data_IF_556202598031
#
_entry.id   IF_556202598031
#
_cell.length_a   1.000
_cell.length_b   1.000
_cell.length_c   1.000
_cell.angle_alpha   90.00
_cell.angle_beta   90.00
_cell.angle_gamma   90.00
#
_symmetry.space_group_name_H-M   'P 1'
#
loop_
_entity.id
_entity.type
_entity.pdbx_description
1 polymer ?
#
# COMPACT_ATOMS: atom_id res chain seq x y z
N UNK A 1 1.48 26.17 -24.51
CA UNK A 1 2.26 26.70 -23.80
C UNK A 1 2.07 26.91 -22.43
N UNK A 2 2.94 27.06 -21.48
CA UNK A 2 2.56 27.78 -20.29
C UNK A 2 1.49 27.05 -19.19
N UNK A 3 -0.03 27.20 -20.21
CA UNK A 3 -0.84 26.60 -19.52
C UNK A 3 -0.94 25.00 -18.96
N UNK A 4 -0.94 24.51 -20.57
CA UNK A 4 -0.29 22.80 -20.03
C UNK A 4 0.67 22.29 -19.05
N UNK A 5 1.59 23.61 -19.01
CA UNK A 5 2.82 22.93 -17.84
C UNK A 5 2.09 22.93 -16.72
N UNK A 6 1.09 24.01 -16.42
CA UNK A 6 0.64 24.13 -15.06
C UNK A 6 -0.43 22.50 -14.68
N UNK A 7 -1.28 22.56 -16.05
CA UNK A 7 -2.29 21.74 -15.88
C UNK A 7 -1.79 20.16 -15.42
N UNK A 8 -0.26 20.04 -15.95
CA UNK A 8 0.45 18.75 -15.83
C UNK A 8 1.12 18.74 -14.23
N UNK A 9 1.45 20.13 -13.90
CA UNK A 9 1.95 20.31 -12.32
C UNK A 9 0.66 20.14 -11.32
N UNK A 10 -0.68 20.32 -11.88
CA UNK A 10 -1.93 19.96 -11.22
C UNK A 10 -2.03 18.68 -10.94
N UNK A 11 -2.08 17.88 -11.90
CA UNK A 11 -1.95 16.94 -12.01
C UNK A 11 -1.16 15.78 -11.30
N UNK A 12 0.01 16.59 -11.52
CA UNK A 12 1.45 15.81 -10.71
C UNK A 12 1.06 15.97 -9.39
N UNK A 13 0.67 17.41 -8.60
CA UNK A 13 0.58 17.16 -7.46
C UNK A 13 -0.72 16.79 -6.50
N UNK A 14 -1.88 16.71 -7.52
CA UNK A 14 -2.92 15.63 -6.87
C UNK A 14 -3.14 14.10 -7.25
N UNK A 15 -1.82 13.75 -7.67
CA UNK A 15 -1.38 12.43 -8.09
C UNK A 15 -1.31 11.62 -6.47
N UNK A 16 -2.49 10.74 -5.94
CA UNK A 16 -2.10 9.98 -4.68
C UNK A 16 -1.33 8.97 -5.40
N UNK A 17 -0.31 8.94 -5.10
CA UNK A 17 0.53 7.80 -5.29
C UNK A 17 1.56 7.13 -4.45
N UNK A 18 1.42 5.81 -3.54
CA UNK A 18 2.69 5.00 -2.64
C UNK A 18 3.40 4.57 -3.16
N UNK A 19 4.32 4.45 -2.65
CA UNK A 19 5.84 3.83 -3.22
C UNK A 19 5.59 2.19 -2.23
N UNK A 20 5.69 1.48 -2.70
CA UNK A 20 5.23 0.47 -1.86
C UNK A 20 6.82 -0.40 -1.42
N UNK A 21 7.42 0.16 -1.65
CA UNK A 21 8.77 -0.21 -1.47
C UNK A 21 9.58 0.39 -0.02
N UNK A 22 8.38 1.93 -0.19
CA UNK A 22 9.26 2.75 1.06
C UNK A 22 8.25 1.67 2.32
N UNK A 23 7.30 1.31 2.12
CA UNK A 23 6.38 0.64 3.08
C UNK A 23 6.94 -0.77 3.27
N UNK A 24 7.13 -2.03 2.22
CA UNK A 24 8.27 -3.12 2.29
C UNK A 24 9.30 -2.32 3.30
N UNK A 25 10.26 -1.75 3.48
CA UNK A 25 11.11 -1.63 3.97
C UNK A 25 11.07 -0.85 5.26
N UNK A 26 10.22 -0.39 5.88
CA UNK A 26 9.39 -0.56 7.11
C UNK A 26 9.31 -2.47 7.65
N UNK A 27 8.87 -2.79 6.62
CA UNK A 27 8.05 -4.03 7.18
C UNK A 27 9.07 -4.99 7.38
N UNK A 28 10.23 -4.71 6.72
CA UNK A 28 11.67 -5.98 6.54
C UNK A 28 11.96 -6.24 8.17
N UNK A 29 12.16 -5.05 8.81
CA UNK A 29 12.19 -4.68 10.55
C UNK A 29 11.32 -4.97 11.26
N UNK A 30 10.05 -5.21 10.84
CA UNK A 30 9.55 -4.60 11.99
C UNK A 30 8.24 -6.12 12.29
N UNK A 31 7.98 -5.89 13.39
CA UNK A 31 7.11 -7.48 14.18
C UNK A 31 5.81 -7.46 13.69
N UNK A 32 5.34 -6.64 12.68
CA UNK A 32 4.18 -6.50 12.00
C UNK A 32 4.46 -7.21 10.58
N UNK A 33 3.63 -8.15 10.07
CA UNK A 33 3.35 -8.15 8.50
C UNK A 33 2.58 -7.26 7.54
N UNK A 34 2.43 -6.67 8.14
CA UNK A 34 1.20 -5.92 7.19
C UNK A 34 1.40 -4.21 7.74
N UNK A 35 1.83 -3.32 6.36
CA UNK A 35 1.55 -1.71 7.13
C UNK A 35 0.50 -0.81 6.00
N UNK A 36 -0.18 -0.40 6.58
CA UNK A 36 -1.10 0.69 6.05
C UNK A 36 -0.50 2.00 4.79
N UNK A 37 -1.02 2.36 3.93
CA UNK A 37 -0.67 3.72 3.46
C UNK A 37 -2.30 4.14 3.34
N UNK A 38 -3.41 3.58 3.51
CA UNK A 38 -4.62 3.95 3.51
C UNK A 38 -5.37 3.33 4.48
N UNK A 39 -5.77 4.23 5.26
CA UNK A 39 -6.61 3.50 6.68
C UNK A 39 -7.36 4.73 6.87
N UNK A 40 -8.73 4.15 5.74
CA UNK A 40 -10.11 4.59 6.05
C UNK A 40 -11.29 3.70 6.69
N UNK A 41 -12.68 3.76 7.40
CA UNK A 41 -13.20 2.64 7.43
C UNK A 41 -13.61 1.72 6.42
N UNK A 42 -14.17 3.12 5.21
CA UNK A 42 -14.56 2.07 4.06
C UNK A 42 -12.99 1.20 2.99
N UNK A 43 -12.29 1.77 3.44
CA UNK A 43 -10.63 1.01 2.92
C UNK A 43 -9.55 1.38 3.57
N UNK A 44 -8.82 -0.07 3.84
CA UNK A 44 -7.92 -0.18 4.85
C UNK A 44 -6.50 -0.63 3.10
N UNK A 45 -5.59 0.01 2.75
CA UNK A 45 -4.93 -0.89 1.66
C UNK A 45 -3.36 -0.48 2.13
N UNK A 46 -2.59 -1.67 2.26
CA UNK A 46 -0.77 -1.71 2.68
C UNK A 46 -0.44 -2.77 1.96
N UNK A 47 0.86 -3.05 2.19
CA UNK A 47 1.44 -3.95 1.90
C UNK A 47 1.54 -4.73 2.91
N UNK A 48 1.38 -6.14 2.04
CA UNK A 48 1.68 -7.14 3.33
C UNK A 48 2.99 -7.78 2.76
N UNK A 49 3.77 -8.43 4.07
CA UNK A 49 4.88 -8.83 3.51
C UNK A 49 5.29 -10.47 5.16
N UNK A 50 4.98 -11.67 4.33
CA UNK A 50 5.43 -12.86 5.08
C UNK A 50 6.64 -13.28 4.57
N UNK A 51 7.40 -13.69 5.74
CA UNK A 51 8.81 -13.98 5.72
C UNK A 51 8.58 -15.45 5.24
N UNK A 52 9.53 -16.28 4.94
CA UNK A 52 9.43 -17.64 4.30
C UNK A 52 9.08 -18.69 5.35
N UNK A 53 8.41 -19.08 5.35
CA UNK A 53 7.51 -20.45 6.19
C UNK A 53 6.37 -19.42 7.66
N UNK A 54 6.58 -18.22 6.93
CA UNK A 54 5.13 -17.46 8.17
C UNK A 54 4.11 -17.63 7.67
N UNK A 55 3.35 -17.53 8.64
CA UNK A 55 1.93 -18.16 8.09
C UNK A 55 0.98 -16.49 8.26
N UNK A 56 0.23 -16.27 7.79
CA UNK A 56 -1.13 -15.37 8.02
C UNK A 56 -1.58 -15.60 9.06
N UNK A 57 -1.66 -14.50 9.61
CA UNK A 57 -2.83 -14.89 11.02
C UNK A 57 -4.06 -14.26 11.53
N UNK A 58 -4.44 -13.99 10.26
CA UNK A 58 -5.97 -13.11 10.01
C UNK A 58 -6.78 -14.10 10.23
N UNK A 59 -7.47 -13.42 11.20
CA UNK A 59 -9.10 -13.90 11.51
C UNK A 59 -9.92 -13.62 10.17
N UNK A 60 -11.03 -14.67 10.07
CA UNK A 60 -12.31 -14.07 9.59
C UNK A 60 -13.10 -12.75 9.86
N UNK A 61 -13.77 -11.64 8.85
CA UNK A 61 -14.21 -10.31 9.22
C UNK A 61 -14.86 -10.31 7.73
N UNK A 62 -15.35 -8.98 8.21
CA UNK A 62 -16.71 -9.37 7.23
C UNK A 62 -16.95 -8.60 5.89
N UNK A 63 -15.44 -7.80 5.76
CA UNK A 63 -14.54 -7.23 4.39
C UNK A 63 -14.06 -7.87 3.89
N UNK A 64 -14.33 -7.36 1.95
CA UNK A 64 -14.07 -8.25 0.95
C UNK A 64 -12.26 -7.62 0.69
N UNK A 65 -11.63 -8.32 0.53
CA UNK A 65 -10.41 -8.46 0.34
C UNK A 65 -9.29 -8.70 -0.78
N UNK A 66 -8.58 -7.91 -1.63
CA UNK A 66 -7.87 -8.36 -2.88
C UNK A 66 -6.41 -8.47 -2.07
N UNK A 67 -6.10 -9.57 -3.09
CA UNK A 67 -4.73 -9.78 -2.74
C UNK A 67 -3.56 -9.70 -4.30
N UNK A 68 -2.95 -8.39 -4.71
CA UNK A 68 -1.90 -8.25 -5.20
C UNK A 68 -0.49 -9.04 -5.31
N UNK A 69 -0.06 -9.77 -6.35
CA UNK A 69 0.98 -10.16 -5.45
C UNK A 69 1.82 -9.67 -6.49
N UNK A 70 2.71 -8.76 -5.52
CA UNK A 70 3.98 -8.05 -6.05
C UNK A 70 5.47 -9.15 -6.36
N UNK A 71 5.56 -10.08 -5.59
CA UNK A 71 7.08 -11.06 -5.41
C UNK A 71 6.68 -12.49 -4.82
N UNK A 72 6.98 -13.12 -5.05
CA UNK A 72 7.38 -14.73 -4.43
C UNK A 72 8.47 -15.32 -4.33
#
# INVERSE_FOLDING_TARGET
MLIFKMLKLVDFLMKIQFDTNQYFKKLKNSKSYFQTFINKESLATGVLFLKPDQKDTQEPHESDEIYYILSG
#
